data_IF_903247251247
#
_entry.id   IF_903247251247
#
_cell.length_a   1.000
_cell.length_b   1.000
_cell.length_c   1.000
_cell.angle_alpha   90.00
_cell.angle_beta   90.00
_cell.angle_gamma   90.00
#
_symmetry.space_group_name_H-M   'P 1'
#
loop_
_entity.id
_entity.type
_entity.pdbx_description
1 polymer ?
#
# COMPACT_ATOMS: atom_id res chain seq x y z
N UNK A 1 2.19 4.56 9.63
CA UNK A 1 0.73 3.44 10.36
C UNK A 1 2.12 2.87 10.53
N UNK A 2 2.50 2.16 12.01
CA UNK A 2 2.89 1.35 12.38
C UNK A 2 2.53 -0.35 12.83
N UNK A 3 2.25 -0.74 11.22
CA UNK A 3 1.85 -2.04 11.58
C UNK A 3 2.25 -3.42 12.47
N UNK A 4 3.56 -2.73 13.02
CA UNK A 4 3.54 -3.60 14.48
C UNK A 4 2.77 -3.61 15.55
N UNK A 5 2.58 -2.26 16.00
CA UNK A 5 1.63 -2.11 17.30
C UNK A 5 0.17 -1.70 16.86
N UNK A 6 -0.52 -2.10 15.94
CA UNK A 6 -1.61 -2.47 15.03
C UNK A 6 -1.97 -3.77 15.47
N UNK A 7 -0.89 -4.79 15.00
CA UNK A 7 -1.22 -6.02 15.46
C UNK A 7 -1.00 -6.50 16.48
N UNK A 8 -0.09 -6.01 17.59
CA UNK A 8 -0.58 -6.34 18.77
C UNK A 8 -1.23 -5.54 19.80
N UNK A 9 -2.07 -4.16 19.27
CA UNK A 9 -2.90 -3.86 19.68
C UNK A 9 -4.42 -4.62 19.74
N UNK A 10 -4.35 -5.20 18.12
CA UNK A 10 -5.61 -6.28 18.05
C UNK A 10 -5.25 -7.81 18.29
N UNK A 11 -4.40 -8.07 18.89
CA UNK A 11 -4.33 -9.44 19.30
C UNK A 11 -4.69 -9.34 21.08
N UNK A 12 -4.28 -7.78 21.68
CA UNK A 12 -4.91 -7.63 23.00
C UNK A 12 -6.45 -7.75 22.94
N UNK A 13 -6.87 -7.35 21.96
CA UNK A 13 -8.04 -7.18 21.44
C UNK A 13 -8.69 -5.37 22.10
N UNK A 14 -7.25 -4.65 21.89
CA UNK A 14 -7.65 -2.96 22.49
C UNK A 14 -7.96 -2.28 20.97
N UNK A 15 -7.69 -3.17 20.02
CA UNK A 15 -8.53 -2.86 18.54
C UNK A 15 -9.86 -3.76 18.37
N UNK A 16 -10.35 -3.41 17.76
CA UNK A 16 -11.81 -4.33 17.75
C UNK A 16 -11.90 -4.68 16.00
N UNK A 17 -10.93 -4.35 15.40
CA UNK A 17 -10.76 -4.46 14.08
C UNK A 17 -9.63 -3.44 13.31
N UNK A 18 -9.22 -4.14 11.67
CA UNK A 18 -8.38 -2.97 11.36
C UNK A 18 -8.50 -3.46 9.75
N UNK A 19 -8.53 -2.33 8.93
CA UNK A 19 -8.64 -2.42 7.34
C UNK A 19 -7.27 -1.35 6.77
N UNK A 20 -6.69 -2.45 6.14
CA UNK A 20 -5.33 -1.63 5.30
C UNK A 20 -5.48 -1.86 3.79
N UNK A 21 -5.28 -1.01 3.11
CA UNK A 21 -4.91 -1.06 1.64
C UNK A 21 -3.52 -0.66 1.26
N UNK A 22 -2.57 -0.03 2.07
CA UNK A 22 -1.55 0.36 2.05
C UNK A 22 -0.12 -0.51 3.00
N UNK A 23 0.91 -0.83 2.84
CA UNK A 23 1.60 -1.08 3.20
C UNK A 23 3.12 -0.23 3.39
N UNK A 24 3.82 -0.85 4.51
CA UNK A 24 5.11 -0.03 4.17
C UNK A 24 5.94 -0.59 2.90
N UNK A 25 5.77 -1.90 3.00
CA UNK A 25 6.41 -2.60 1.72
C UNK A 25 5.54 -3.46 0.84
N UNK A 26 5.38 -2.86 -0.69
CA UNK A 26 4.68 -3.65 -1.07
C UNK A 26 5.65 -4.46 -2.59
N UNK A 27 4.96 -5.15 -3.23
CA UNK A 27 3.98 -5.88 -2.57
C UNK A 27 4.17 -7.23 -1.24
N UNK A 28 3.18 -6.94 -0.60
CA UNK A 28 3.30 -8.11 0.63
C UNK A 28 3.64 -10.14 0.17
N UNK A 29 4.36 -10.27 0.95
CA UNK A 29 5.07 -11.62 0.75
C UNK A 29 4.04 -12.33 2.11
N UNK A 30 3.67 -13.84 2.07
CA UNK A 30 3.39 -14.92 2.58
C UNK A 30 3.50 -15.37 3.69
N UNK A 31 4.72 -14.26 3.80
CA UNK A 31 5.58 -14.79 5.28
C UNK A 31 5.15 -13.16 6.63
N UNK A 32 4.58 -12.18 5.93
CA UNK A 32 4.64 -10.73 6.33
C UNK A 32 3.28 -10.95 7.41
N UNK A 33 3.60 -10.24 8.94
CA UNK A 33 3.15 -10.70 9.95
C UNK A 33 1.54 -10.41 9.92
N UNK A 34 0.89 -9.36 9.15
CA UNK A 34 -0.29 -9.11 8.77
C UNK A 34 -1.01 -10.25 8.03
N UNK A 35 -0.47 -10.34 7.07
CA UNK A 35 -0.80 -11.53 6.33
C UNK A 35 -0.99 -12.94 6.87
N UNK A 36 -0.03 -13.14 7.77
CA UNK A 36 -0.45 -14.34 8.77
C UNK A 36 -1.44 -14.07 9.49
N UNK A 37 -1.68 -13.45 10.35
CA UNK A 37 -2.66 -12.61 10.99
C UNK A 37 -3.94 -13.16 10.44
N UNK A 38 -4.10 -12.02 9.46
CA UNK A 38 -5.40 -12.29 8.82
C UNK A 38 -5.73 -13.77 8.31
N UNK A 39 -5.12 -14.25 8.25
CA UNK A 39 -5.25 -16.23 7.41
C UNK A 39 -6.54 -16.68 8.28
N UNK A 40 -6.46 -16.19 9.94
CA UNK A 40 -7.83 -16.64 10.44
C UNK A 40 -9.13 -16.25 10.16
N UNK A 41 -9.59 -16.18 9.81
CA UNK A 41 -11.09 -15.30 9.79
C UNK A 41 -11.77 -15.07 10.90
N UNK A 42 -11.47 -15.38 11.98
CA UNK A 42 -11.81 -15.28 13.17
C UNK A 42 -11.40 -13.75 13.51
N UNK A 43 -10.06 -13.37 13.44
CA UNK A 43 -9.56 -12.13 13.37
C UNK A 43 -10.07 -10.80 12.14
N UNK A 44 -10.53 -9.91 12.90
CA UNK A 44 -11.19 -8.94 12.61
C UNK A 44 -10.05 -7.65 11.44
N UNK A 45 -8.86 -8.05 10.63
CA UNK A 45 -8.13 -7.78 10.24
C UNK A 45 -8.53 -8.05 8.62
N UNK A 46 -9.00 -6.75 7.74
CA UNK A 46 -8.82 -7.06 6.01
C UNK A 46 -7.97 -6.42 5.30
N UNK A 47 -7.53 -6.81 4.55
CA UNK A 47 -5.54 -6.27 3.65
C UNK A 47 -6.63 -6.45 2.26
N UNK A 48 -5.87 -5.31 1.50
CA UNK A 48 -6.72 -5.22 0.41
C UNK A 48 -5.25 -4.58 -0.60
N UNK A 49 -4.95 -4.70 -1.78
CA UNK A 49 -3.48 -4.74 -2.40
C UNK A 49 -3.30 -3.39 -3.20
N UNK A 50 -3.60 -2.40 -2.19
CA UNK A 50 -3.65 -1.10 -2.69
C UNK A 50 -4.52 -0.93 -4.59
N UNK A 51 -5.99 -1.03 -3.76
CA UNK A 51 -6.98 -1.03 -5.00
C UNK A 51 -7.95 -0.14 -4.45
N UNK A 52 -7.88 0.71 -2.55
CA UNK A 52 -9.15 1.31 -2.34
C UNK A 52 -9.33 2.65 -3.50
N UNK A 53 -7.88 3.36 -4.07
CA UNK A 53 -8.32 4.36 -5.06
C UNK A 53 -7.14 4.46 -6.29
N UNK A 54 -7.71 3.95 -7.13
CA UNK A 54 -6.59 3.80 -8.61
C UNK A 54 -6.68 4.94 -9.12
N UNK A 55 -5.57 5.72 -9.55
CA UNK A 55 -5.51 7.07 -10.51
C UNK A 55 -5.28 6.48 -12.02
N UNK A 56 -6.33 7.17 -12.28
CA UNK A 56 -6.74 7.47 -14.13
C UNK A 56 -6.26 8.90 -14.23
N UNK A 57 -5.48 8.96 -14.71
CA UNK A 57 -5.34 10.16 -15.29
C UNK A 57 -5.57 10.51 -16.87
N UNK A 58 -6.24 11.78 -17.24
CA UNK A 58 -7.14 11.90 -18.41
C UNK A 58 -5.72 11.93 -19.42
N UNK A 59 -4.47 11.90 -18.88
CA UNK A 59 -3.10 12.15 -19.67
C UNK A 59 -2.18 11.70 -18.76
N UNK A 60 -0.93 11.60 -20.03
CA UNK A 60 0.21 11.04 -19.01
C UNK A 60 1.56 12.35 -19.40
N UNK A 61 1.16 13.12 -20.11
CA UNK A 61 1.71 14.39 -20.74
C UNK A 61 3.00 15.17 -19.35
N UNK A 62 2.41 15.10 -18.05
CA UNK A 62 3.01 15.69 -17.37
C UNK A 62 4.25 14.55 -16.28
N UNK A 63 4.08 13.05 -16.77
CA UNK A 63 4.89 12.18 -16.16
C UNK A 63 6.28 11.81 -17.63
N UNK A 64 5.89 13.14 -18.56
CA UNK A 64 6.97 12.87 -19.00
C UNK A 64 7.82 14.31 -19.25
N UNK A 65 7.27 15.50 -18.61
CA UNK A 65 7.79 16.64 -18.88
C UNK A 65 9.58 17.15 -18.15
N UNK A 66 9.65 15.87 -17.83
CA UNK A 66 11.08 15.99 -16.92
C UNK A 66 12.15 15.53 -18.59
N UNK A 67 11.59 14.24 -19.03
CA UNK A 67 12.45 13.86 -20.26
C UNK A 67 11.89 14.36 -21.18
N UNK A 68 10.84 15.30 -21.74
CA UNK A 68 11.25 16.37 -22.66
C UNK A 68 11.85 17.60 -22.57
N UNK A 69 11.84 18.06 -21.50
CA UNK A 69 12.82 19.03 -20.58
C UNK A 69 14.56 18.52 -21.71
N UNK A 70 14.73 17.52 -20.90
CA UNK A 70 16.07 17.22 -20.80
C UNK A 70 16.38 16.79 -22.77
N UNK A 71 15.78 16.24 -23.47
CA UNK A 71 15.81 16.42 -24.91
C UNK A 71 16.32 17.68 -25.51
N UNK A 72 15.29 18.59 -25.21
CA UNK A 72 15.18 19.43 -25.63
C UNK A 72 16.68 20.48 -25.78
N UNK A 73 16.81 20.38 -24.27
CA UNK A 73 18.18 21.11 -23.40
C UNK A 73 19.50 20.29 -24.19
N UNK A 74 19.25 18.79 -24.82
CA UNK A 74 20.56 18.07 -25.62
C UNK A 74 20.20 18.12 -26.55
N UNK A 75 19.73 18.43 -27.56
CA UNK A 75 19.40 18.31 -29.09
C UNK A 75 20.68 19.54 -29.46
N UNK A 76 21.28 19.00 -30.62
CA UNK A 76 22.37 19.86 -30.96
C UNK A 76 21.78 21.01 -31.93
#
# INVERSE_FOLDING_TARGET
VDETEVLHLLQQGKLAGAAFDTFEFEPLTEKYPLVLYARDPKHNLLLTPHTAAASAPESRADDYAAIMAYLAATQP
#
